data_IF_622483489983
#
_entry.id   IF_622483489983
#
_cell.length_a   1.000
_cell.length_b   1.000
_cell.length_c   1.000
_cell.angle_alpha   90.00
_cell.angle_beta   90.00
_cell.angle_gamma   90.00
#
_symmetry.space_group_name_H-M   'P 1'
#
loop_
_entity.id
_entity.type
_entity.pdbx_description
1 polymer ?
#
# COMPACT_ATOMS: atom_id res chain seq x y z
N UNK A 1 6.00 10.76 -12.12
CA UNK A 1 5.93 10.33 -10.46
C UNK A 1 6.88 10.42 -9.67
N UNK A 2 6.44 11.79 -8.30
CA UNK A 2 7.95 11.35 -7.29
C UNK A 2 7.65 10.91 -6.28
N UNK A 3 8.46 10.79 -5.06
CA UNK A 3 8.25 10.36 -3.65
C UNK A 3 6.74 10.91 -3.28
N UNK A 4 7.14 12.21 -3.35
CA UNK A 4 5.96 12.79 -2.62
C UNK A 4 4.94 12.27 -3.17
N UNK A 5 4.64 12.40 -4.45
CA UNK A 5 3.46 11.86 -5.21
C UNK A 5 2.84 10.64 -4.67
N UNK A 6 4.24 9.87 -5.02
CA UNK A 6 3.82 8.51 -4.47
C UNK A 6 3.42 7.86 -2.98
N UNK A 7 4.16 8.80 -2.12
CA UNK A 7 3.65 8.42 -1.20
C UNK A 7 2.36 8.86 -0.66
N UNK A 8 2.02 10.06 -1.36
CA UNK A 8 0.34 10.45 -1.04
C UNK A 8 -0.39 9.36 -1.37
N UNK A 9 -0.18 9.08 -2.61
CA UNK A 9 -1.23 7.87 -3.08
C UNK A 9 -0.93 6.64 -2.40
N UNK A 10 0.16 6.22 -1.88
CA UNK A 10 -0.32 5.18 -1.01
C UNK A 10 -0.44 5.32 0.39
N UNK A 11 -0.52 6.07 0.39
CA UNK A 11 -1.48 6.76 2.20
C UNK A 11 -2.74 6.74 1.73
N UNK A 12 -3.63 7.49 0.95
CA UNK A 12 -4.87 7.13 0.89
C UNK A 12 -5.22 6.03 -0.10
N UNK A 13 -4.42 4.82 -0.53
CA UNK A 13 -4.41 3.48 -1.00
C UNK A 13 -4.88 2.83 0.33
N UNK A 14 -3.67 2.91 1.82
CA UNK A 14 -3.89 2.12 3.02
C UNK A 14 -5.08 2.70 3.37
N UNK A 15 -5.58 3.74 3.25
CA UNK A 15 -6.73 4.11 3.89
C UNK A 15 -6.48 4.78 5.60
N UNK A 16 -5.18 5.19 4.88
CA UNK A 16 -5.06 5.92 6.90
C UNK A 16 -4.74 7.17 6.75
N UNK A 17 -5.38 7.75 8.25
CA UNK A 17 -5.06 9.06 8.16
C UNK A 17 -3.36 9.33 8.74
N UNK A 18 -3.35 10.68 8.28
CA UNK A 18 -1.47 11.16 8.91
C UNK A 18 -1.31 10.64 10.23
N UNK A 19 -2.16 11.09 10.88
CA UNK A 19 -2.42 10.81 12.40
C UNK A 19 -2.06 9.35 12.84
N UNK A 20 -2.61 8.46 11.87
CA UNK A 20 -2.60 6.78 12.22
C UNK A 20 -0.98 6.38 11.82
N UNK A 21 -0.79 6.67 10.46
CA UNK A 21 0.37 6.67 10.01
C UNK A 21 1.58 6.97 10.85
N UNK A 22 1.23 8.13 11.28
CA UNK A 22 2.60 8.94 12.20
C UNK A 22 2.44 8.29 13.68
N UNK A 23 1.76 7.87 13.79
CA UNK A 23 1.71 6.78 15.43
C UNK A 23 2.14 5.66 14.99
N UNK A 24 1.60 5.00 13.39
CA UNK A 24 2.46 3.66 13.43
C UNK A 24 3.51 3.42 13.12
N UNK A 25 4.47 4.76 12.27
CA UNK A 25 5.90 4.62 11.72
C UNK A 25 6.79 5.26 12.80
N UNK A 26 5.92 5.90 14.11
CA UNK A 26 6.84 6.71 14.68
C UNK A 26 7.32 8.29 14.25
N UNK A 27 7.08 8.22 13.42
CA UNK A 27 7.15 9.66 12.25
C UNK A 27 6.56 10.47 13.13
N UNK A 28 6.63 11.70 13.14
CA UNK A 28 5.68 13.52 13.57
C UNK A 28 4.84 13.40 12.25
N UNK A 29 3.38 13.52 12.57
CA UNK A 29 2.40 14.08 11.56
C UNK A 29 2.92 15.16 10.53
N UNK A 30 3.31 15.95 11.57
CA UNK A 30 3.77 16.95 10.85
C UNK A 30 4.89 17.41 9.92
N UNK A 31 5.94 16.60 10.28
CA UNK A 31 7.24 15.83 9.16
C UNK A 31 6.17 14.89 8.23
N UNK A 32 5.34 14.42 8.13
CA UNK A 32 4.83 13.60 7.40
C UNK A 32 3.52 14.54 6.13
N UNK A 33 3.35 15.36 7.15
CA UNK A 33 2.57 16.85 5.69
C UNK A 33 3.56 17.43 5.12
N UNK A 34 4.69 17.47 5.44
CA UNK A 34 6.29 17.75 4.72
C UNK A 34 6.30 17.54 3.61
N UNK A 35 6.35 16.01 3.22
CA UNK A 35 7.24 14.85 2.80
C UNK A 35 5.82 14.67 1.33
N UNK A 36 4.85 14.89 1.69
CA UNK A 36 3.86 14.84 0.88
C UNK A 36 3.44 16.03 0.34
N UNK A 37 3.85 17.71 0.35
CA UNK A 37 3.27 19.28 0.70
C UNK A 37 3.79 18.77 -1.51
N UNK A 38 2.50 19.85 -2.06
CA UNK A 38 2.35 19.90 -3.53
C UNK A 38 3.42 20.49 -3.65
N UNK A 39 3.76 21.57 -2.73
CA UNK A 39 5.14 22.86 -3.25
C UNK A 39 6.08 22.35 -2.27
N UNK A 40 7.12 22.48 -3.14
CA UNK A 40 8.18 21.79 -2.49
C UNK A 40 8.78 20.80 -1.29
N UNK A 41 8.34 19.41 -1.80
CA UNK A 41 8.23 18.88 -0.44
C UNK A 41 9.46 18.70 0.13
N UNK A 42 9.29 18.38 1.00
CA UNK A 42 10.76 17.76 1.82
C UNK A 42 11.48 15.70 1.84
N UNK A 43 12.54 15.70 1.13
CA UNK A 43 12.61 14.82 1.38
C UNK A 43 13.02 13.92 2.85
N UNK A 44 12.38 12.79 3.18
CA UNK A 44 13.15 12.08 4.54
C UNK A 44 14.67 11.19 4.31
N UNK A 45 14.74 11.84 5.63
CA UNK A 45 15.82 10.79 6.16
C UNK A 45 16.04 9.40 5.60
N UNK A 46 16.89 9.24 5.05
CA UNK A 46 16.96 7.11 5.26
C UNK A 46 15.80 6.27 6.09
N UNK A 47 16.76 6.55 7.66
CA UNK A 47 16.18 5.74 8.39
C UNK A 47 14.57 6.30 8.74
N UNK A 48 14.06 7.77 7.96
CA UNK A 48 12.88 7.62 8.53
C UNK A 48 11.90 7.43 7.31
N UNK A 49 12.51 7.28 6.22
CA UNK A 49 11.82 6.69 4.69
C UNK A 49 12.13 5.16 5.17
N UNK A 50 12.77 4.53 5.50
CA UNK A 50 12.57 2.94 6.27
C UNK A 50 11.45 2.85 6.95
N UNK A 51 10.93 3.83 8.24
CA UNK A 51 10.20 4.11 9.20
C UNK A 51 8.41 3.99 8.37
N UNK A 52 8.38 4.55 7.50
CA UNK A 52 7.65 5.18 6.82
C UNK A 52 7.09 3.89 5.96
N UNK A 53 7.94 3.49 5.23
CA UNK A 53 7.69 2.31 4.23
C UNK A 53 7.07 1.28 5.14
N UNK A 54 8.24 0.88 6.22
CA UNK A 54 7.53 -0.43 6.86
C UNK A 54 6.06 -0.29 7.47
N UNK A 55 6.21 0.72 7.88
CA UNK A 55 4.15 1.20 8.44
C UNK A 55 4.03 0.76 7.48
N UNK A 56 3.83 0.99 6.35
CA UNK A 56 2.60 0.60 4.91
C UNK A 56 2.94 -0.35 3.98
N UNK A 57 4.08 -1.34 4.80
CA UNK A 57 4.56 -2.69 4.24
C UNK A 57 5.13 -2.50 2.63
N UNK A 58 5.97 -1.26 2.26
CA UNK A 58 6.43 -1.08 1.56
C UNK A 58 7.58 -0.67 1.48
N UNK A 59 8.44 -1.04 0.36
CA UNK A 59 10.10 -0.61 -0.01
C UNK A 59 10.24 0.66 0.31
N UNK A 60 11.28 0.94 0.65
CA UNK A 60 11.84 2.03 -0.01
C UNK A 60 12.05 2.41 -1.11
N UNK A 61 12.67 1.99 -1.95
CA UNK A 61 13.10 1.45 -3.45
C UNK A 61 11.86 2.04 -4.39
N UNK A 62 10.92 1.12 -3.61
CA UNK A 62 9.66 1.45 -4.81
C UNK A 62 9.07 3.05 -4.54
N UNK A 63 9.19 3.55 -3.18
CA UNK A 63 8.04 5.02 -2.98
C UNK A 63 9.70 5.96 -3.65
N UNK A 64 11.17 5.70 -3.67
CA UNK A 64 11.40 6.54 -4.73
C UNK A 64 11.78 6.20 -6.18
N UNK A 65 11.49 5.26 -6.05
CA UNK A 65 11.49 4.67 -8.10
C UNK A 65 10.47 4.36 -8.62
N UNK A 66 9.12 4.10 -8.20
CA UNK A 66 7.79 3.55 -8.56
C UNK A 66 8.12 1.98 -9.19
N UNK A 67 9.62 1.48 -8.68
CA UNK A 67 9.63 0.04 -9.48
C UNK A 67 9.96 -0.89 -7.84
N UNK A 68 8.91 -1.51 -8.34
CA UNK A 68 8.67 -2.76 -7.18
C UNK A 68 9.44 -4.09 -7.41
N UNK A 69 10.47 -4.76 -6.57
CA UNK A 69 11.59 -5.54 -6.47
C UNK A 69 11.07 -6.20 -7.67
N UNK A 70 12.13 -6.86 -8.55
CA UNK A 70 11.99 -7.68 -9.60
C UNK A 70 11.06 -9.04 -9.86
N UNK A 71 11.40 -9.22 -8.51
CA UNK A 71 10.30 -10.62 -7.96
C UNK A 71 9.16 -10.36 -7.74
N UNK A 72 8.59 -8.92 -7.39
CA UNK A 72 7.05 -9.10 -7.28
C UNK A 72 6.43 -10.33 -7.41
N UNK A 73 6.03 -10.81 -6.44
CA UNK A 73 4.91 -11.70 -6.43
C UNK A 73 3.79 -11.32 -7.41
N UNK A 74 3.21 -12.35 -8.28
CA UNK A 74 2.25 -12.51 -9.04
C UNK A 74 0.66 -11.15 -7.95
N UNK A 75 0.91 -11.44 -6.74
CA UNK A 75 -0.37 -11.01 -5.87
C UNK A 75 0.78 -9.94 -5.01
N UNK A 76 -0.16 -8.35 -4.93
CA UNK A 76 0.39 -7.58 -3.88
C UNK A 76 0.19 -7.82 -2.75
N UNK A 77 1.04 -7.95 -1.78
CA UNK A 77 0.92 -8.27 -0.95
C UNK A 77 -0.30 -6.94 0.01
N UNK A 78 0.01 -5.66 -0.33
CA UNK A 78 -1.01 -4.42 0.87
C UNK A 78 -2.70 -4.97 -0.15
N UNK A 79 -2.13 -5.07 -1.05
CA UNK A 79 -4.11 -6.04 -1.39
C UNK A 79 -4.72 -7.07 -0.70
N UNK A 80 -3.66 -8.06 -0.68
CA UNK A 80 -3.78 -9.13 0.13
C UNK A 80 -4.46 -8.14 1.70
N UNK A 81 -3.89 -7.21 2.21
CA UNK A 81 -3.93 -7.32 3.29
C UNK A 81 -5.37 -6.32 3.56
N UNK A 82 -5.24 -5.14 2.19
CA UNK A 82 -6.95 -4.80 2.38
C UNK A 82 -7.57 -5.47 1.91
N UNK A 83 -8.02 -6.86 1.77
CA UNK A 83 -9.00 -7.12 1.64
C UNK A 83 -9.03 -8.64 2.19
N UNK A 84 -7.54 -8.78 3.47
CA UNK A 84 -8.34 -9.57 4.42
C UNK A 84 -9.52 -9.86 4.63
N UNK A 85 -10.32 -9.07 5.11
CA UNK A 85 -11.44 -9.47 5.75
C UNK A 85 -12.78 -10.11 4.82
N UNK A 86 -12.53 -9.74 3.35
CA UNK A 86 -13.22 -10.31 2.63
C UNK A 86 -12.84 -11.75 2.06
N UNK A 87 -11.28 -11.65 1.87
CA UNK A 87 -10.55 -13.31 2.04
C UNK A 87 -11.09 -13.92 3.12
N UNK A 88 -11.40 -13.85 3.84
CA UNK A 88 -11.47 -14.70 5.36
C UNK A 88 -13.35 -15.03 4.85
N UNK A 89 -13.95 -14.18 4.38
CA UNK A 89 -15.56 -14.28 3.75
C UNK A 89 -15.23 -15.78 3.10
N UNK A 90 -14.59 -15.73 2.00
CA UNK A 90 -14.04 -16.26 0.67
C UNK A 90 -13.98 -17.52 1.59
N UNK A 91 -13.19 -17.77 1.95
CA UNK A 91 -12.89 -18.93 2.64
C UNK A 91 -13.58 -19.77 3.21
N UNK A 92 -15.15 -19.11 4.15
CA UNK A 92 -15.84 -19.36 4.41
C UNK A 92 -16.86 -20.47 3.63
N UNK A 93 -16.48 -20.28 2.15
CA UNK A 93 -17.47 -19.82 1.31
C UNK A 93 -17.53 -21.74 1.09
N UNK A 94 -18.82 -22.18 0.45
CA UNK A 94 -18.67 -23.47 0.05
C UNK A 94 -17.97 -23.89 -1.12
N UNK A 95 -17.42 -25.33 -1.87
CA UNK A 95 -16.48 -25.13 -3.03
C UNK A 95 -17.25 -24.85 -4.07
N UNK A 96 -18.50 -24.78 -3.84
CA UNK A 96 -19.38 -24.36 -5.31
C UNK A 96 -19.68 -22.86 -5.33
N UNK A 97 -19.46 -22.31 -4.44
CA UNK A 97 -19.38 -20.95 -4.25
C UNK A 97 -18.30 -20.32 -4.57
N UNK A 98 -17.38 -20.78 -4.28
CA UNK A 98 -15.57 -20.71 -4.90
C UNK A 98 -15.42 -20.42 -5.87
N UNK A 99 -16.11 -21.57 -6.39
CA UNK A 99 -16.13 -21.77 -7.79
C UNK A 99 -16.80 -20.90 -8.91
N UNK A 100 -18.03 -19.87 -8.38
CA UNK A 100 -18.17 -19.05 -9.07
C UNK A 100 -17.81 -17.93 -8.92
N UNK A 101 -17.18 -17.67 -7.48
CA UNK A 101 -16.11 -16.41 -7.48
C UNK A 101 -15.28 -16.19 -8.13
N UNK A 102 -13.92 -17.65 -8.64
CA UNK A 102 -13.10 -17.65 -9.62
C UNK A 102 -13.57 -17.30 -10.87
N UNK A 103 -14.48 -17.62 -11.47
CA UNK A 103 -15.36 -17.36 -12.78
C UNK A 103 -15.56 -16.32 -13.24
N UNK A 104 -16.13 -15.27 -11.87
CA UNK A 104 -16.44 -14.18 -12.04
C UNK A 104 -14.72 -13.47 -11.90
N UNK A 105 -13.69 -13.39 -11.36
CA UNK A 105 -12.76 -12.72 -11.41
C UNK A 105 -11.62 -13.13 -12.70
N UNK A 106 -11.91 -14.44 -13.22
CA UNK A 106 -11.16 -14.71 -14.29
C UNK A 106 -12.17 -13.81 -15.58
N UNK A 107 -12.94 -13.31 -15.38
CA UNK A 107 -14.10 -13.01 -16.91
C UNK A 107 -13.34 -11.48 -17.01
N UNK A 108 -13.29 -10.86 -15.44
CA UNK A 108 -12.48 -9.78 -15.37
C UNK A 108 -11.16 -9.11 -15.67
N UNK A 109 -10.38 -10.59 -14.80
CA UNK A 109 -8.84 -10.30 -15.52
C UNK A 109 -8.71 -11.05 -16.74
N UNK A 110 -9.66 -11.34 -17.55
CA UNK A 110 -9.28 -11.31 -19.05
C UNK A 110 -9.43 -10.28 -20.09
N UNK A 111 -10.12 -9.25 -19.45
CA UNK A 111 -9.28 -7.95 -20.42
C UNK A 111 -8.51 -7.58 -19.85
#
# INVERSE_FOLDING_TARGET
>A
MNFSTRLKEEIEFADLRYKDLAEKSGVAERALYNYVATRNPSMPPADVAVKIARALGLSVEYLVTGETAAQAPLVDARKLYKYAPLLDKIDSLSERQKDIVRAIVAEFSAE
#
